data_IF_566559725383
#
_entry.id   IF_566559725383
#
_cell.length_a   1.000
_cell.length_b   1.000
_cell.length_c   1.000
_cell.angle_alpha   90.00
_cell.angle_beta   90.00
_cell.angle_gamma   90.00
#
_symmetry.space_group_name_H-M   'P 1'
#
loop_
_entity.id
_entity.type
_entity.pdbx_description
1 polymer ?
#
# COMPACT_ATOMS: atom_id res chain seq x y z
N UNK A 1 -37.95 -7.66 -10.37
CA UNK A 1 -36.85 -6.28 -10.31
C UNK A 1 -36.20 -6.56 -8.98
N UNK A 2 -37.10 -7.17 -7.48
CA UNK A 2 -36.71 -6.89 -6.63
C UNK A 2 -34.78 -7.95 -5.81
N UNK A 3 -34.40 -8.80 -6.89
CA UNK A 3 -33.22 -9.43 -6.71
C UNK A 3 -32.06 -7.98 -7.57
N UNK A 4 -32.25 -7.23 -8.54
CA UNK A 4 -31.20 -6.97 -9.08
C UNK A 4 -31.06 -5.44 -8.43
N UNK A 5 -32.08 -4.77 -7.53
CA UNK A 5 -31.36 -3.80 -6.72
C UNK A 5 -31.11 -4.40 -5.54
N UNK A 6 -31.18 -5.51 -4.94
CA UNK A 6 -30.55 -5.75 -4.01
C UNK A 6 -28.61 -6.21 -4.11
N UNK A 7 -28.67 -6.67 -5.37
CA UNK A 7 -27.43 -7.22 -6.02
C UNK A 7 -26.51 -5.53 -6.21
N UNK A 8 -27.33 -4.87 -6.84
CA UNK A 8 -26.32 -3.91 -7.34
C UNK A 8 -26.11 -2.99 -5.95
N UNK A 9 -27.02 -2.88 -4.72
CA UNK A 9 -26.35 -2.23 -3.37
C UNK A 9 -25.38 -2.77 -2.52
N UNK A 10 -25.30 -4.23 -2.79
CA UNK A 10 -24.36 -5.16 -2.44
C UNK A 10 -22.88 -5.05 -3.09
N UNK A 11 -22.84 -4.75 -4.43
CA UNK A 11 -21.67 -4.78 -5.26
C UNK A 11 -21.28 -2.81 -5.28
N UNK A 12 -22.01 -1.92 -5.36
CA UNK A 12 -21.75 -0.79 -4.89
C UNK A 12 -21.27 -0.72 -3.42
N UNK A 13 -21.64 -1.47 -1.89
CA UNK A 13 -20.76 -0.83 -1.00
C UNK A 13 -19.76 -1.62 -0.87
N UNK A 14 -19.60 -2.60 -1.89
CA UNK A 14 -17.98 -3.36 -1.86
C UNK A 14 -16.83 -2.19 -2.39
N UNK A 15 -17.72 -1.56 -3.35
CA UNK A 15 -16.70 -1.14 -4.08
C UNK A 15 -16.32 0.33 -3.37
N UNK A 16 -17.54 0.52 -2.77
CA UNK A 16 -17.29 1.82 -1.79
C UNK A 16 -16.66 2.12 -0.58
N UNK A 17 -16.83 0.92 0.03
CA UNK A 17 -15.86 0.24 0.94
C UNK A 17 -14.56 1.07 1.32
N UNK A 18 -13.96 0.15 0.44
CA UNK A 18 -12.42 0.55 0.13
C UNK A 18 -11.96 2.22 0.13
N UNK A 19 -12.53 3.39 -0.46
CA UNK A 19 -13.08 4.49 -0.47
C UNK A 19 -12.99 4.94 1.05
N UNK A 20 -14.22 4.74 1.17
CA UNK A 20 -14.55 5.00 3.09
C UNK A 20 -13.74 4.81 3.68
N UNK A 21 -12.80 3.42 4.11
CA UNK A 21 -11.88 3.07 4.98
C UNK A 21 -10.75 3.99 4.14
N UNK A 22 -10.49 4.05 3.42
CA UNK A 22 -9.36 5.23 3.01
C UNK A 22 -9.85 6.95 3.59
N UNK A 23 -10.60 6.78 3.21
CA UNK A 23 -11.22 8.27 3.69
C UNK A 23 -11.11 8.40 5.44
N UNK A 24 -11.88 7.47 5.61
CA UNK A 24 -11.99 7.05 7.58
C UNK A 24 -10.09 6.81 8.29
N UNK A 25 -9.33 6.38 7.37
CA UNK A 25 -8.09 5.93 8.11
C UNK A 25 -7.41 7.98 7.97
N UNK A 26 -7.36 8.86 6.64
CA UNK A 26 -7.35 10.18 6.36
C UNK A 26 -7.22 10.92 7.33
N UNK A 27 -8.41 10.93 7.98
CA UNK A 27 -9.35 11.77 8.82
C UNK A 27 -8.78 11.25 10.26
N UNK A 28 -8.68 9.87 10.36
CA UNK A 28 -8.20 9.92 12.01
C UNK A 28 -7.04 9.88 12.24
N UNK A 29 -6.38 9.88 11.77
CA UNK A 29 -4.46 9.55 11.55
C UNK A 29 -3.84 10.79 11.01
N UNK A 30 -4.03 12.16 10.96
CA UNK A 30 -3.95 13.29 10.26
C UNK A 30 -3.04 12.66 9.02
N UNK A 31 -2.51 14.20 8.07
CA UNK A 31 -2.01 14.09 6.99
C UNK A 31 -0.68 13.16 6.83
N UNK A 32 -0.60 12.55 6.15
CA UNK A 32 0.85 11.47 6.30
C UNK A 32 2.00 13.02 5.91
N UNK A 33 2.68 13.75 6.40
CA UNK A 33 3.40 14.42 6.01
C UNK A 33 4.68 13.76 5.90
N UNK A 34 5.47 14.54 4.62
CA UNK A 34 6.89 14.55 4.67
C UNK A 34 7.92 15.29 5.42
N UNK A 35 7.67 15.94 6.50
CA UNK A 35 8.12 16.48 7.53
C UNK A 35 8.61 15.36 8.84
N UNK A 36 9.54 15.75 9.25
CA UNK A 36 9.97 15.01 10.67
C UNK A 36 9.00 15.31 11.66
N UNK A 37 9.06 14.47 12.08
CA UNK A 37 8.03 14.86 14.09
C UNK A 37 8.43 13.90 14.66
N UNK A 38 9.62 14.66 15.87
CA UNK A 38 9.70 13.97 16.97
C UNK A 38 8.71 13.06 17.42
N UNK A 39 7.23 13.43 17.68
CA UNK A 39 6.61 12.30 18.64
C UNK A 39 5.92 11.51 17.99
N UNK A 40 5.22 11.51 16.35
CA UNK A 40 4.80 10.52 15.55
C UNK A 40 5.65 10.14 14.52
N UNK A 41 4.65 8.78 14.23
CA UNK A 41 5.43 8.19 12.66
C UNK A 41 4.65 9.11 11.60
N UNK A 42 5.30 9.59 10.98
CA UNK A 42 4.77 10.33 9.50
C UNK A 42 5.35 9.50 8.23
N UNK A 43 5.15 10.23 6.71
CA UNK A 43 5.67 9.65 5.91
C UNK A 43 6.68 9.56 5.67
N UNK A 44 7.48 10.74 6.53
CA UNK A 44 8.96 11.09 6.27
C UNK A 44 9.90 9.64 6.91
N UNK A 45 9.07 8.79 7.91
CA UNK A 45 9.46 7.81 8.66
C UNK A 45 9.23 6.53 8.04
N UNK A 46 8.66 6.46 6.72
CA UNK A 46 8.27 5.25 5.78
C UNK A 46 9.32 5.66 4.77
N UNK A 47 9.61 6.62 4.19
CA UNK A 47 10.92 6.71 3.27
C UNK A 47 12.10 7.01 3.47
N UNK A 48 12.19 7.23 4.83
CA UNK A 48 13.73 7.57 5.29
C UNK A 48 14.16 6.81 6.58
N UNK A 49 13.49 5.57 7.19
CA UNK A 49 13.12 4.76 8.16
C UNK A 49 13.07 5.26 9.10
N UNK A 50 12.40 4.83 10.15
CA UNK A 50 11.67 4.56 11.47
C UNK A 50 12.46 4.91 12.68
N UNK A 51 12.45 6.19 13.49
CA UNK A 51 13.02 5.66 14.54
C UNK A 51 11.95 5.57 16.00
N UNK A 52 10.87 6.16 15.73
CA UNK A 52 9.31 5.87 16.87
C UNK A 52 9.73 4.31 16.86
N UNK A 53 10.07 3.49 15.48
CA UNK A 53 9.67 2.07 15.49
C UNK A 53 10.98 0.94 16.68
N UNK A 54 12.23 1.78 16.55
CA UNK A 54 12.95 0.97 17.35
C UNK A 54 13.32 0.91 18.63
N UNK A 55 12.01 2.17 19.35
CA UNK A 55 11.45 2.10 20.62
C UNK A 55 10.28 1.32 20.72
N UNK A 56 9.48 0.82 19.80
CA UNK A 56 8.51 0.07 20.13
C UNK A 56 8.41 -1.26 19.75
N UNK A 57 9.79 -1.67 19.48
CA UNK A 57 10.12 -3.14 19.04
C UNK A 57 11.86 -3.64 20.06
N UNK A 58 11.47 -2.97 21.20
CA UNK A 58 12.43 -3.37 22.10
C UNK A 58 12.26 -4.44 22.92
N UNK A 59 13.43 -5.38 23.01
CA UNK A 59 13.08 -6.45 23.78
C UNK A 59 12.64 -8.03 22.96
N UNK A 60 11.29 -7.89 22.56
CA UNK A 60 10.51 -9.30 22.84
C UNK A 60 9.83 -9.55 21.54
N UNK A 61 10.08 -9.24 20.26
CA UNK A 61 9.72 -10.06 18.67
C UNK A 61 10.66 -9.94 17.68
N UNK A 62 11.74 -10.94 17.73
CA UNK A 62 12.65 -11.24 16.61
C UNK A 62 11.86 -11.52 15.49
N UNK A 63 11.26 -12.21 15.40
CA UNK A 63 10.37 -12.12 14.03
C UNK A 63 9.43 -10.78 13.72
N UNK A 64 9.12 -9.35 14.89
CA UNK A 64 8.94 -8.34 14.22
C UNK A 64 10.08 -7.31 13.52
N UNK A 65 11.05 -7.48 14.61
CA UNK A 65 12.56 -6.70 14.14
C UNK A 65 13.24 -7.32 12.80
N UNK A 66 13.10 -8.38 12.64
CA UNK A 66 13.37 -9.06 11.04
C UNK A 66 12.21 -8.40 9.97
N UNK A 67 11.34 -8.37 10.34
CA UNK A 67 10.16 -8.06 9.39
C UNK A 67 10.37 -6.46 9.25
N UNK A 68 10.89 -5.49 10.21
CA UNK A 68 10.75 -4.19 10.12
C UNK A 68 12.25 -3.70 9.27
N UNK A 69 13.15 -4.62 9.69
CA UNK A 69 14.82 -4.56 8.71
C UNK A 69 14.14 -5.27 7.03
N UNK A 70 13.83 -6.18 6.82
CA UNK A 70 12.91 -6.20 5.34
C UNK A 70 12.63 -5.13 4.79
N UNK A 71 11.28 -4.82 5.21
CA UNK A 71 10.65 -3.74 4.91
C UNK A 71 11.46 -2.20 4.50
N UNK A 72 11.95 -2.14 5.59
CA UNK A 72 13.02 -1.14 5.32
C UNK A 72 14.28 -1.06 4.21
N UNK A 73 14.80 -2.11 4.03
CA UNK A 73 15.40 -2.40 2.89
C UNK A 73 14.83 -2.74 1.56
N UNK A 74 13.69 -3.02 1.69
CA UNK A 74 12.53 -3.20 0.37
C UNK A 74 12.26 -1.47 -0.11
N UNK A 75 12.02 -0.87 1.10
CA UNK A 75 11.81 0.86 0.60
C UNK A 75 13.11 1.06 0.02
N UNK A 76 14.24 1.38 0.80
CA UNK A 76 15.11 1.72 0.01
C UNK A 76 15.70 1.19 -1.36
N UNK A 77 15.34 -0.35 -1.16
CA UNK A 77 15.86 -0.72 -3.17
C UNK A 77 14.84 -0.24 -4.14
N UNK A 78 13.95 0.14 -3.45
CA UNK A 78 12.78 0.91 -4.51
C UNK A 78 12.88 2.38 -4.37
N UNK A 79 13.75 2.96 -3.57
CA UNK A 79 14.32 4.50 -3.67
C UNK A 79 15.44 4.43 -4.59
N UNK A 80 16.15 3.29 -4.58
CA UNK A 80 17.60 3.14 -5.38
C UNK A 80 17.06 1.97 -6.74
N UNK A 81 16.06 1.92 -7.20
CA UNK A 81 16.04 1.51 -8.20
C UNK A 81 16.68 1.92 -9.78
N UNK A 82 17.10 0.97 -10.57
CA UNK A 82 17.97 0.84 -11.78
C UNK A 82 16.77 1.95 -12.53
N UNK A 83 15.77 2.12 -12.57
CA UNK A 83 14.73 3.36 -13.68
C UNK A 83 14.79 4.66 -13.11
N UNK A 84 15.25 5.19 -12.05
CA UNK A 84 15.03 6.07 -11.21
C UNK A 84 13.62 6.25 -10.94
N UNK A 85 12.72 5.34 -11.03
CA UNK A 85 11.10 5.90 -10.96
C UNK A 85 11.09 6.23 -9.09
N UNK A 86 10.00 7.30 -8.87
CA UNK A 86 9.62 7.42 -7.42
C UNK A 86 8.61 6.39 -7.25
N UNK A 87 8.04 6.10 -6.20
CA UNK A 87 7.18 5.68 -5.43
C UNK A 87 6.00 5.94 -6.08
N UNK A 88 5.32 6.89 -6.52
CA UNK A 88 4.35 7.34 -7.28
C UNK A 88 3.96 6.43 -8.65
N UNK A 89 5.15 6.87 -9.55
CA UNK A 89 5.54 6.19 -10.86
C UNK A 89 5.89 4.74 -10.55
N UNK A 90 6.98 3.98 -9.66
CA UNK A 90 6.38 2.81 -9.38
C UNK A 90 5.00 2.05 -9.13
N UNK A 91 4.02 2.79 -8.58
CA UNK A 91 2.72 2.52 -8.03
C UNK A 91 2.28 2.32 -9.47
N UNK A 92 2.17 3.18 -9.91
CA UNK A 92 1.22 3.93 -11.74
C UNK A 92 1.98 1.99 -12.69
N UNK A 93 2.95 2.09 -12.84
CA UNK A 93 3.78 0.93 -13.46
C UNK A 93 3.56 0.18 -13.11
N UNK A 94 3.26 -0.46 -11.98
CA UNK A 94 2.84 -1.97 -11.31
C UNK A 94 1.51 -2.29 -11.80
N UNK A 95 0.76 -1.25 -10.69
CA UNK A 95 -0.68 -1.45 -10.58
C UNK A 95 -1.78 -0.88 -11.59
N UNK A 96 -1.48 -0.27 -12.53
CA UNK A 96 -2.09 0.55 -13.93
C UNK A 96 -1.70 -0.33 -14.82
N UNK A 97 -0.47 -0.86 -15.03
CA UNK A 97 -0.28 -0.93 -16.58
C UNK A 97 0.61 -2.50 -16.31
N UNK A 98 1.14 -3.02 -15.35
CA UNK A 98 1.79 -4.31 -15.68
C UNK A 98 0.59 -5.25 -15.33
N UNK A 99 0.05 -5.07 -13.74
CA UNK A 99 -0.79 -5.93 -13.48
C UNK A 99 -2.06 -6.15 -14.31
N UNK A 100 -2.65 -5.60 -14.83
CA UNK A 100 -3.93 -5.14 -15.49
C UNK A 100 -3.53 -6.15 -16.97
N UNK A 101 -2.43 -5.79 -17.51
CA UNK A 101 -1.74 -6.61 -19.18
C UNK A 101 -1.07 -7.65 -18.67
N UNK A 102 -1.03 -8.09 -17.65
CA UNK A 102 -0.58 -9.40 -17.02
C UNK A 102 -1.65 -10.56 -16.85
N UNK A 103 -2.67 -10.17 -16.69
CA UNK A 103 -3.83 -10.37 -15.75
C UNK A 103 -5.01 -10.91 -17.04
N UNK A 104 -5.03 -9.70 -18.27
CA UNK A 104 -5.51 -9.49 -19.63
C UNK A 104 -4.52 -10.86 -20.15
N UNK A 105 -3.43 -10.90 -20.39
CA UNK A 105 -2.37 -11.93 -21.07
C UNK A 105 -2.58 -13.55 -20.74
N UNK A 106 -3.11 -13.66 -19.28
CA UNK A 106 -3.12 -14.80 -18.79
C UNK A 106 -4.71 -14.96 -18.94
N UNK A 107 -5.53 -14.32 -19.09
CA UNK A 107 -7.16 -15.03 -19.42
C UNK A 107 -7.03 -14.52 -20.85
N UNK A 108 -6.54 -14.96 -21.38
CA UNK A 108 -6.31 -14.82 -22.68
C UNK A 108 -6.10 -16.02 -23.02
N UNK A 109 -4.76 -16.43 -22.47
CA UNK A 109 -4.05 -17.83 -22.69
C UNK A 109 -5.25 -18.58 -21.46
N UNK A 110 -5.86 -18.55 -20.97
CA UNK A 110 -6.46 -19.59 -20.53
C UNK A 110 -8.14 -19.50 -21.54
N UNK A 111 -8.67 -18.38 -21.83
CA UNK A 111 -9.64 -18.69 -23.10
C UNK A 111 -9.65 -18.75 -24.12
N UNK A 112 -8.02 -19.47 -24.94
CA UNK A 112 -7.87 -19.62 -26.10
C UNK A 112 -7.49 -21.30 -26.16
N UNK A 113 -7.77 -21.62 -24.57
CA UNK A 113 -7.94 -23.62 -24.88
C UNK A 113 -9.34 -23.93 -24.83
#
# INVERSE_FOLDING_TARGET
MPLFRSTFFKWLALVIFPFLLMLGVNTCCGPSTLEYQEEQCTRYCHDHGCPHAERKYDGTYRLARLGKKANEWNIQAMHRNPFGLNYQEANLLVYVLLFPSLMALLLWGALKK
#
